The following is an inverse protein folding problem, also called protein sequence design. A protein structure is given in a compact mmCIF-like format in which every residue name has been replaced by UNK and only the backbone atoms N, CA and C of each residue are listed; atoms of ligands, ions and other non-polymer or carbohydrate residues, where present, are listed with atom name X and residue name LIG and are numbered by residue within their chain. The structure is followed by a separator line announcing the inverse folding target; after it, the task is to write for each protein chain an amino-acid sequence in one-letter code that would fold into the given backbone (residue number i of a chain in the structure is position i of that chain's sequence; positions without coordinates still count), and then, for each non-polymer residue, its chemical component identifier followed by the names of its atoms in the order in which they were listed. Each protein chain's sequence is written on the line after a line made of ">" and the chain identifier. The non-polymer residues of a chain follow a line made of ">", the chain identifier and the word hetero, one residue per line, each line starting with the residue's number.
data_IF_219238236638
#
_entry.id   IF_219238236638
#
_cell.length_a   1.000
_cell.length_b   1.000
_cell.length_c   1.000
_cell.angle_alpha   90.00
_cell.angle_beta   90.00
_cell.angle_gamma   90.00
#
_symmetry.space_group_name_H-M   'P 1'
#
loop_
_entity.id
_entity.type
_entity.pdbx_description
1 polymer ?
#
# COMPACT_ATOMS: atom_id res chain seq x y z
N UNK A 1 -25.34 1.64 0.19
CA UNK A 1 -24.36 0.52 0.46
C UNK A 1 -24.08 0.59 -1.01
N UNK A 2 -24.28 0.38 -2.23
CA UNK A 2 -23.79 0.36 -3.27
C UNK A 2 -22.72 0.97 -3.78
N UNK A 3 -22.71 2.44 -3.82
CA UNK A 3 -21.46 3.24 -3.89
C UNK A 3 -20.57 3.21 -3.47
N UNK A 4 -20.27 3.07 -2.23
CA UNK A 4 -19.12 2.34 -1.45
C UNK A 4 -18.13 1.41 -1.95
N UNK A 5 -19.04 0.41 -2.50
CA UNK A 5 -18.03 -0.65 -3.31
C UNK A 5 -18.00 -0.21 -4.90
N UNK A 6 -18.47 0.42 -5.37
CA UNK A 6 -18.06 0.84 -6.55
C UNK A 6 -16.58 1.69 -6.44
N UNK A 7 -16.64 2.72 -5.62
CA UNK A 7 -15.79 3.99 -5.06
C UNK A 7 -14.20 3.03 -5.14
N UNK A 8 -14.34 1.88 -4.35
CA UNK A 8 -13.50 1.18 -3.76
C UNK A 8 -12.44 0.46 -4.96
N UNK A 9 -13.66 -0.34 -6.01
CA UNK A 9 -13.17 -1.20 -7.03
C UNK A 9 -12.44 -0.44 -7.77
N UNK A 10 -13.32 1.28 -8.29
CA UNK A 10 -12.62 2.17 -9.06
C UNK A 10 -11.20 2.60 -8.32
N UNK A 11 -11.03 2.66 -7.54
CA UNK A 11 -9.53 3.56 -6.88
C UNK A 11 -8.73 2.41 -6.87
N UNK A 12 -9.05 0.80 -6.72
CA UNK A 12 -7.92 -0.32 -6.18
C UNK A 12 -7.92 -0.42 -7.98
N UNK A 13 -8.55 0.02 -9.22
CA UNK A 13 -8.38 -0.25 -10.54
C UNK A 13 -7.36 0.65 -11.02
N UNK A 14 -7.31 1.55 -10.44
CA UNK A 14 -6.86 2.99 -10.65
C UNK A 14 -5.53 2.57 -10.67
N UNK A 15 -5.38 2.23 -9.13
CA UNK A 15 -4.03 2.05 -8.15
C UNK A 15 -3.30 0.81 -8.86
N UNK A 16 -4.02 0.26 -9.22
CA UNK A 16 -3.53 -1.35 -10.05
C UNK A 16 -2.58 -0.92 -11.39
N UNK A 17 -3.11 0.23 -12.00
CA UNK A 17 -2.81 0.37 -13.38
C UNK A 17 -1.54 1.47 -12.98
N UNK A 18 -1.64 2.37 -12.18
CA UNK A 18 -0.35 3.14 -11.81
C UNK A 18 0.76 2.60 -11.04
N UNK A 19 0.39 1.20 -10.38
CA UNK A 19 1.86 0.77 -10.00
C UNK A 19 2.35 -0.21 -10.95
N UNK A 20 1.37 -0.86 -11.95
CA UNK A 20 2.45 -2.00 -12.83
C UNK A 20 2.38 -1.05 -14.09
N UNK A 21 2.65 0.77 -14.20
CA UNK A 21 3.03 1.28 -14.64
C UNK A 21 4.18 1.96 -14.66
N UNK A 22 4.42 2.31 -13.37
CA UNK A 22 5.51 3.52 -13.11
C UNK A 22 6.45 2.65 -11.41
N UNK A 23 7.24 3.03 -11.56
CA UNK A 23 8.40 2.64 -9.86
C UNK A 23 7.74 3.49 -9.29
N UNK A 24 7.07 3.60 -8.04
CA UNK A 24 6.41 4.02 -7.20
C UNK A 24 6.45 3.17 -5.68
N UNK A 25 5.95 3.88 -4.32
CA UNK A 25 6.05 3.52 -3.50
C UNK A 25 4.46 3.68 -2.48
N UNK A 26 3.69 2.77 -2.31
CA UNK A 26 2.67 3.17 -1.83
C UNK A 26 2.41 3.07 -0.27
N UNK A 27 1.47 4.03 0.47
CA UNK A 27 0.88 4.15 1.45
C UNK A 27 -0.11 4.00 0.99
N UNK A 28 -1.35 2.74 1.91
CA UNK A 28 -2.44 2.83 1.96
C UNK A 28 -3.45 2.70 3.70
N UNK A 29 -4.14 3.35 3.20
CA UNK A 29 -4.75 3.67 5.01
C UNK A 29 -6.62 2.67 5.21
N UNK A 30 -6.15 1.60 5.60
CA UNK A 30 -7.77 0.91 6.11
C UNK A 30 -7.48 -0.18 5.14
N UNK A 31 -7.91 -1.32 6.07
CA UNK A 31 -7.90 -2.61 5.67
C UNK A 31 -8.77 -2.97 4.11
N UNK A 32 -9.72 -2.34 4.09
CA UNK A 32 -11.04 -2.77 3.18
C UNK A 32 -9.95 -2.37 1.76
N UNK A 33 -9.04 -0.76 1.85
CA UNK A 33 -8.59 -0.57 0.60
C UNK A 33 -7.27 -0.93 0.40
N UNK A 34 -6.67 -1.68 1.31
CA UNK A 34 -5.12 -2.18 1.40
C UNK A 34 -5.65 -4.08 0.01
N UNK A 35 -6.60 -4.29 0.96
CA UNK A 35 -6.85 -5.29 0.52
C UNK A 35 -7.39 -5.25 -1.05
N UNK A 36 -8.25 -4.37 -0.82
CA UNK A 36 -8.91 -4.06 -2.79
C UNK A 36 -8.11 -4.06 -3.80
N UNK A 37 -6.81 -2.89 -3.68
CA UNK A 37 -5.91 -2.86 -4.42
C UNK A 37 -4.96 -4.14 -4.49
N UNK A 38 -4.67 -4.83 -3.51
CA UNK A 38 -3.88 -6.03 -3.19
C UNK A 38 -4.78 -7.28 -4.54
N UNK A 39 -5.51 -7.61 -4.32
CA UNK A 39 -6.86 -7.88 -5.19
C UNK A 39 -6.45 -7.89 -6.28
N UNK A 40 -6.58 -6.59 -6.56
CA UNK A 40 -6.46 -6.30 -8.08
C UNK A 40 -4.84 -6.15 -8.82
N UNK A 41 -4.13 -5.83 -7.85
CA UNK A 41 -2.48 -6.01 -7.93
C UNK A 41 -1.40 -6.36 -9.07
N UNK A 42 -2.61 -7.97 -9.52
CA UNK A 42 -1.64 -9.25 -10.45
C UNK A 42 -0.60 -9.51 -8.83
N UNK A 43 -0.01 -8.70 -7.55
CA UNK A 43 0.21 -9.48 -6.87
C UNK A 43 0.23 -10.88 -6.07
N UNK A 44 1.75 -11.51 -6.30
CA UNK A 44 1.56 -12.91 -5.88
C UNK A 44 1.72 -13.72 -4.25
N UNK A 45 2.77 -12.38 -3.84
CA UNK A 45 2.83 -12.61 -2.50
C UNK A 45 3.13 -10.95 -2.29
N UNK A 46 3.15 -11.09 -0.37
CA UNK A 46 3.71 -9.85 0.20
C UNK A 46 4.42 -10.26 1.03
N UNK A 47 6.01 -9.45 0.71
CA UNK A 47 6.67 -9.85 2.45
C UNK A 47 6.77 -8.89 3.10
N UNK A 48 6.57 -9.04 3.87
CA UNK A 48 6.27 -8.46 5.42
C UNK A 48 8.23 -7.87 5.47
N UNK A 49 8.26 -7.08 5.93
CA UNK A 49 10.01 -6.54 6.27
C UNK A 49 9.88 -6.10 7.93
N UNK A 50 9.46 -4.70 8.35
CA UNK A 50 9.55 -4.24 9.87
C UNK A 50 8.32 -3.42 9.97
N UNK A 51 8.16 -3.11 10.83
CA UNK A 51 7.06 -2.03 10.96
C UNK A 51 7.82 -0.38 10.95
N UNK A 52 7.15 0.24 10.13
CA UNK A 52 7.57 1.60 10.84
C UNK A 52 7.10 2.78 11.83
N UNK A 53 6.26 1.93 12.38
CA UNK A 53 5.42 2.40 13.88
C UNK A 53 4.56 1.29 14.38
N UNK A 54 4.38 1.28 15.14
CA UNK A 54 3.75 -0.15 16.09
C UNK A 54 2.59 -0.25 15.22
N UNK A 55 2.01 -1.44 14.67
CA UNK A 55 0.64 -1.44 13.25
C UNK A 55 1.02 -0.92 12.16
N UNK A 56 2.53 -0.11 12.12
CA UNK A 56 1.80 0.00 10.79
C UNK A 56 3.20 -0.69 10.24
N UNK A 57 2.90 -1.80 9.22
CA UNK A 57 4.02 -2.79 8.64
C UNK A 57 4.55 -1.98 7.35
N UNK A 58 5.54 -2.27 6.97
CA UNK A 58 6.27 -2.00 5.74
C UNK A 58 6.19 -3.43 5.35
N UNK A 59 5.86 -3.67 3.90
CA UNK A 59 6.28 -4.70 2.91
C UNK A 59 6.74 -4.34 1.67
N UNK A 60 6.79 -5.10 0.64
CA UNK A 60 7.01 -5.13 -0.66
C UNK A 60 5.88 -6.19 -1.55
N UNK A 61 5.03 -5.56 -2.34
CA UNK A 61 4.23 -6.76 -3.16
C UNK A 61 5.07 -6.99 -3.92
N UNK A 62 4.82 -8.30 -4.20
CA UNK A 62 5.81 -9.06 -5.25
C UNK A 62 4.94 -8.77 -6.70
N UNK A 63 4.95 -8.67 -7.85
CA UNK A 63 4.07 -8.62 -8.51
C UNK A 63 4.78 -9.49 -9.40
N UNK A 64 5.84 -9.80 -9.90
CA UNK A 64 7.10 -10.62 -10.69
C UNK A 64 7.70 -10.95 -10.54
N UNK A 65 9.06 -11.33 -11.14
CA UNK A 65 10.04 -11.66 -10.46
C UNK A 65 11.33 -10.29 -10.69
N UNK A 66 10.67 -9.13 -11.96
CA UNK A 66 11.63 -7.87 -11.68
C UNK A 66 10.90 -7.15 -11.14
N UNK A 67 9.26 -6.66 -11.07
CA UNK A 67 8.25 -6.04 -10.42
C UNK A 67 8.38 -6.01 -8.76
N UNK A 68 9.19 -5.01 -7.75
CA UNK A 68 8.41 -5.17 -6.51
C UNK A 68 7.88 -3.49 -5.85
N UNK A 69 6.76 -3.51 -5.51
CA UNK A 69 6.10 -2.29 -4.96
C UNK A 69 6.41 -2.25 -3.43
N UNK A 70 7.53 -1.37 -3.04
CA UNK A 70 7.38 -1.18 -1.49
C UNK A 70 6.12 -0.83 -0.98
N UNK A 71 5.19 -0.85 0.07
CA UNK A 71 4.38 -0.64 0.21
C UNK A 71 4.00 -0.85 1.89
N UNK A 72 3.37 0.49 2.43
CA UNK A 72 3.46 0.62 3.82
C UNK A 72 1.89 0.47 3.79
N UNK A 73 1.03 -0.02 4.99
CA UNK A 73 -0.66 -0.43 5.20
C UNK A 73 -0.50 0.32 6.65
N UNK A 74 -1.31 0.78 6.81
CA UNK A 74 -1.98 1.88 8.05
C UNK A 74 -3.69 1.29 8.67
N UNK A 75 -3.87 0.38 9.66
CA UNK A 75 -5.54 0.71 9.55
C UNK A 75 -5.90 2.28 10.26
N UNK A 76 -7.08 2.96 10.10
CA UNK A 76 -7.30 3.91 10.55
C UNK A 76 -7.15 4.79 11.18
N UNK A 77 -7.15 4.11 12.42
CA UNK A 77 -6.78 3.89 14.03
C UNK A 77 -5.45 4.32 14.57
N UNK A 78 -4.43 3.75 13.48
CA UNK A 78 -2.85 3.16 14.30
C UNK A 78 -2.49 4.63 14.03
N UNK A 79 -1.23 4.89 15.14
CA UNK A 79 -1.01 5.80 14.79
C UNK A 79 -1.21 7.33 15.05
N UNK A 80 -0.23 8.46 15.14
CA UNK A 80 -0.78 9.90 15.16
C UNK A 80 -1.16 11.01 14.24
N UNK A 81 -1.41 11.85 14.57
CA UNK A 81 -1.74 13.24 13.58
C UNK A 81 -0.73 12.84 12.49
N UNK A 82 0.79 12.73 12.87
CA UNK A 82 1.67 13.37 12.05
C UNK A 82 2.71 11.57 11.84
N UNK A 83 1.84 10.86 11.81
CA UNK A 83 2.51 9.98 11.21
C UNK A 83 2.72 9.27 9.70
N UNK A 84 1.43 10.37 9.02
CA UNK A 84 1.56 10.36 7.58
C UNK A 84 2.92 10.87 7.19
N UNK A 85 2.82 12.58 7.90
CA UNK A 85 3.91 13.18 7.68
C UNK A 85 5.29 12.42 7.64
N UNK A 86 5.59 11.96 9.09
CA UNK A 86 6.64 10.58 9.50
C UNK A 86 7.08 9.65 8.34
N UNK A 87 6.02 8.98 7.65
CA UNK A 87 6.03 8.25 6.25
C UNK A 87 6.46 9.20 5.44
N UNK A 88 5.49 10.06 4.26
CA UNK A 88 6.05 10.79 3.77
C UNK A 88 7.69 11.45 3.49
N UNK A 89 7.91 11.92 4.34
CA UNK A 89 9.37 12.22 4.66
C UNK A 89 10.16 11.14 5.06
N UNK A 90 9.89 9.91 5.36
CA UNK A 90 10.87 8.69 5.73
C UNK A 90 10.90 7.57 4.54
N UNK A 91 9.64 7.34 3.80
CA UNK A 91 9.52 6.70 2.86
C UNK A 91 9.66 6.93 1.53
N UNK A 92 11.00 8.06 1.36
CA UNK A 92 11.30 7.87 0.01
C UNK A 92 12.65 7.33 -0.08
N UNK A 93 13.38 6.92 0.09
CA UNK A 93 14.60 5.92 0.03
C UNK A 93 14.65 5.17 0.27
N UNK A 94 15.73 4.34 -0.68
CA UNK A 94 16.00 2.84 -1.43
C UNK A 94 16.13 2.31 0.62
N UNK A 95 14.80 1.25 0.34
CA UNK A 95 15.22 0.30 1.72
C UNK A 95 16.39 -0.27 0.94
N UNK A 96 17.37 -0.40 2.42
CA UNK A 96 18.70 -1.03 2.55
C UNK A 96 18.74 -2.70 1.99
#
# INVERSE_FOLDING_TARGET
>A
QHWTTNLLCELAQIVSQVISTIDCRLVVIGGQTSQAIIKVSSARAIVLREEFEPGIPVSELIINQQKRIPMLTKSGNFGDAYTLARIHLNFRGNLC
#
